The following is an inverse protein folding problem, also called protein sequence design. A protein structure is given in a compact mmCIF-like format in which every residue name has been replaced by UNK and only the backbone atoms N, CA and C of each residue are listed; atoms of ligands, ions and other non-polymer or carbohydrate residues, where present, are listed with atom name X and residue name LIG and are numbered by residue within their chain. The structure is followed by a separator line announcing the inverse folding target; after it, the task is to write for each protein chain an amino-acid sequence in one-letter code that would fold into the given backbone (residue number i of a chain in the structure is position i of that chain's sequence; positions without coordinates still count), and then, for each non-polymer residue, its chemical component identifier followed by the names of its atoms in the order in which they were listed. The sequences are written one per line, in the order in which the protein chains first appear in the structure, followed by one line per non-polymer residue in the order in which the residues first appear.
data_IF_227613772592
#
_entry.id   IF_227613772592
#
_cell.length_a   1.000
_cell.length_b   1.000
_cell.length_c   1.000
_cell.angle_alpha   90.00
_cell.angle_beta   90.00
_cell.angle_gamma   90.00
#
_symmetry.space_group_name_H-M   'P 1'
#
loop_
_entity.id
_entity.type
_entity.pdbx_description
1 polymer ?
#
# COMPACT_ATOMS: atom_id res chain seq x y z
N UNK A 1 33.27 -0.08 -12.52
CA UNK A 1 31.59 -0.71 -12.52
C UNK A 1 31.11 -0.30 -10.89
N UNK A 2 30.45 0.21 -10.98
CA UNK A 2 29.89 0.93 -9.83
C UNK A 2 28.32 -0.38 -9.49
N UNK A 3 28.83 -1.60 -9.08
CA UNK A 3 27.65 -2.71 -9.00
C UNK A 3 26.82 -1.81 -7.76
N UNK A 4 25.73 -1.64 -7.95
CA UNK A 4 24.72 -1.22 -7.05
C UNK A 4 23.47 -1.55 -7.14
N UNK A 5 23.90 -3.28 -7.23
CA UNK A 5 22.87 -4.06 -6.72
C UNK A 5 22.65 -4.54 -4.88
N UNK A 6 21.48 -4.61 -4.36
CA UNK A 6 21.60 -5.38 -3.44
C UNK A 6 22.89 -5.96 -2.28
N UNK A 7 23.40 -6.86 -2.74
CA UNK A 7 24.42 -8.12 -2.88
C UNK A 7 25.92 -6.99 -2.54
N UNK A 8 26.22 -5.92 -3.56
CA UNK A 8 27.35 -4.86 -3.69
C UNK A 8 27.14 -4.47 -2.42
N UNK A 9 26.41 -3.83 -1.87
CA UNK A 9 26.16 -2.78 -1.30
C UNK A 9 25.96 -3.46 -0.23
N UNK A 10 25.79 -5.11 0.46
CA UNK A 10 26.25 -5.09 1.95
C UNK A 10 27.55 -5.45 2.43
N UNK A 11 28.40 -5.64 1.44
CA UNK A 11 30.12 -5.37 1.88
C UNK A 11 30.79 -3.62 1.58
N UNK A 12 29.59 -2.59 1.47
CA UNK A 12 30.07 -1.38 1.48
C UNK A 12 29.89 -0.53 2.81
N UNK A 13 30.98 -0.13 3.46
CA UNK A 13 30.85 0.15 4.78
C UNK A 13 30.32 1.74 4.61
N UNK A 14 29.23 2.28 5.21
CA UNK A 14 28.58 3.47 5.10
C UNK A 14 29.14 4.47 6.73
N UNK A 15 28.68 5.56 6.03
CA UNK A 15 28.63 6.94 7.85
C UNK A 15 27.39 7.17 8.01
N UNK A 16 27.49 6.11 8.95
CA UNK A 16 25.68 6.44 9.45
C UNK A 16 26.02 5.91 11.11
N UNK A 17 24.66 6.26 11.53
CA UNK A 17 24.31 5.66 12.81
C UNK A 17 23.58 4.75 12.84
N UNK A 18 23.15 3.08 13.07
CA UNK A 18 22.25 2.52 13.12
C UNK A 18 21.14 2.76 14.60
N UNK A 19 19.91 2.98 14.31
CA UNK A 19 18.71 3.24 15.18
C UNK A 19 17.37 2.72 15.54
N UNK A 20 17.06 2.23 16.06
CA UNK A 20 15.62 1.35 16.00
C UNK A 20 14.61 2.31 17.13
N UNK A 21 13.63 2.65 16.87
CA UNK A 21 12.53 3.33 17.96
C UNK A 21 11.62 1.79 17.59
N UNK A 22 10.92 1.28 18.97
CA UNK A 22 10.18 -0.01 19.14
C UNK A 22 9.17 0.09 20.46
N UNK A 23 8.29 -0.73 20.21
CA UNK A 23 7.64 -0.52 21.55
C UNK A 23 8.17 -1.25 22.94
N UNK A 24 9.41 -1.67 23.38
CA UNK A 24 10.03 -2.35 24.19
C UNK A 24 9.64 -1.67 25.60
N UNK A 25 9.49 -2.32 26.51
CA UNK A 25 9.78 -1.86 27.80
C UNK A 25 10.63 -1.09 28.33
N UNK A 26 10.42 -0.25 28.50
CA UNK A 26 11.61 0.92 28.84
C UNK A 26 11.52 0.71 30.49
N UNK A 27 11.35 -0.17 31.30
CA UNK A 27 11.57 -0.63 32.53
C UNK A 27 12.96 -1.85 32.64
N UNK A 28 12.99 -2.67 31.07
CA UNK A 28 13.81 -3.97 30.90
C UNK A 28 12.28 -4.87 31.19
N UNK A 29 11.38 -4.96 30.88
CA UNK A 29 10.54 -5.90 31.83
C UNK A 29 10.03 -6.26 30.22
N UNK A 30 8.93 -6.96 30.13
CA UNK A 30 8.34 -7.90 29.02
C UNK A 30 7.07 -7.39 28.31
N UNK A 31 6.68 -6.31 28.90
CA UNK A 31 5.48 -5.46 28.25
C UNK A 31 6.01 -4.54 27.39
N UNK A 32 6.13 -5.34 26.11
CA UNK A 32 7.29 -5.08 24.65
C UNK A 32 6.08 -4.37 23.89
N UNK A 33 4.69 -4.23 24.83
CA UNK A 33 3.44 -3.46 23.30
C UNK A 33 3.37 -1.91 23.89
N UNK A 34 2.67 -1.42 22.73
CA UNK A 34 1.72 -0.42 23.08
C UNK A 34 0.14 -0.71 22.70
N UNK A 35 -0.68 0.04 23.56
CA UNK A 35 -2.31 0.21 23.17
C UNK A 35 -2.70 1.51 22.77
N UNK A 36 -4.11 1.50 21.56
CA UNK A 36 -3.98 3.20 21.08
C UNK A 36 -5.37 2.64 21.43
N UNK A 37 -5.73 3.86 22.64
CA UNK A 37 -7.01 3.74 22.66
C UNK A 37 -7.93 4.30 21.53
N UNK A 38 -9.40 4.69 21.41
CA UNK A 38 -10.24 4.96 20.67
C UNK A 38 -10.22 6.70 20.58
N UNK A 39 -9.35 7.28 19.49
CA UNK A 39 -9.21 8.62 19.08
C UNK A 39 -7.96 9.02 19.31
N UNK A 40 -7.38 8.41 19.73
CA UNK A 40 -5.99 8.29 20.49
C UNK A 40 -5.01 8.36 19.15
N UNK A 41 -4.00 8.86 19.52
CA UNK A 41 -2.91 9.26 18.02
C UNK A 41 -1.73 8.98 19.12
N UNK A 42 -1.11 8.16 18.99
CA UNK A 42 0.34 7.57 19.71
C UNK A 42 1.94 7.64 18.22
N UNK A 43 3.10 8.46 18.93
CA UNK A 43 4.16 8.49 17.77
C UNK A 43 4.76 7.54 18.32
N UNK A 44 4.89 6.29 17.19
CA UNK A 44 6.08 5.90 17.19
C UNK A 44 7.23 5.87 16.84
N UNK A 45 7.63 6.95 16.40
CA UNK A 45 8.82 7.30 15.94
C UNK A 45 9.09 8.90 16.18
N UNK A 46 10.00 9.25 16.53
CA UNK A 46 10.14 10.82 15.98
C UNK A 46 11.98 10.98 16.26
N UNK A 47 12.35 11.63 15.08
CA UNK A 47 13.98 11.54 14.63
C UNK A 47 14.05 13.88 14.04
N UNK A 48 14.63 14.40 14.84
CA UNK A 48 15.05 15.39 14.16
C UNK A 48 16.23 16.13 12.93
N UNK A 49 16.56 15.02 13.17
CA UNK A 49 18.03 15.11 12.36
C UNK A 49 17.48 14.55 10.39
N UNK A 50 18.70 14.32 9.82
CA UNK A 50 18.74 13.38 8.65
C UNK A 50 18.70 11.92 8.51
N UNK A 51 17.94 11.28 7.90
CA UNK A 51 18.82 9.83 8.11
C UNK A 51 17.42 9.27 6.94
N UNK A 52 17.73 8.01 6.88
CA UNK A 52 16.78 6.52 6.05
C UNK A 52 16.06 5.52 6.83
N UNK A 53 14.53 5.42 6.89
CA UNK A 53 13.81 4.17 7.26
C UNK A 53 14.51 3.13 6.26
N UNK A 54 14.44 2.02 6.91
CA UNK A 54 15.10 0.91 6.40
C UNK A 54 14.03 -0.21 5.92
N UNK A 55 13.54 0.04 7.76
CA UNK A 55 12.37 -1.27 7.56
C UNK A 55 11.72 -1.07 8.55
N UNK A 56 9.88 -1.13 8.55
CA UNK A 56 9.11 -0.94 9.82
C UNK A 56 8.46 -2.09 9.44
N UNK A 57 8.87 -2.69 10.81
CA UNK A 57 7.47 -4.38 11.79
C UNK A 57 7.10 -3.44 12.27
N UNK A 58 5.58 -3.94 11.93
CA UNK A 58 4.44 -4.58 13.19
C UNK A 58 3.60 -5.55 13.33
N UNK A 59 3.57 -5.86 14.42
CA UNK A 59 2.49 -6.75 14.83
C UNK A 59 1.32 -6.58 15.81
N UNK A 60 0.11 -7.40 15.66
CA UNK A 60 -0.98 -6.89 16.47
C UNK A 60 -1.16 -8.55 17.70
N UNK A 61 -1.52 -8.42 18.32
CA UNK A 61 -2.83 -9.35 19.15
C UNK A 61 -4.18 -8.87 19.47
N UNK A 62 -4.99 -9.77 18.44
CA UNK A 62 -6.59 -9.05 18.87
C UNK A 62 -7.56 -10.59 18.39
N UNK A 63 -8.00 -11.25 20.05
CA UNK A 63 -8.85 -12.12 19.99
C UNK A 63 -9.80 -12.27 19.09
N UNK A 64 -10.67 -11.03 19.37
CA UNK A 64 -12.04 -10.65 18.47
C UNK A 64 -11.83 -10.55 16.97
N UNK A 65 -12.77 -10.97 16.31
CA UNK A 65 -12.50 -10.65 14.98
C UNK A 65 -13.13 -9.36 14.64
N UNK A 66 -14.39 -9.21 15.04
CA UNK A 66 -15.05 -7.39 14.75
C UNK A 66 -13.71 -6.60 15.48
N UNK A 67 -13.07 -6.88 16.20
CA UNK A 67 -11.42 -5.88 16.85
C UNK A 67 -10.54 -5.95 15.73
N UNK A 68 -10.38 -6.92 15.65
CA UNK A 68 -9.16 -7.41 13.84
C UNK A 68 -9.66 -6.46 12.53
N UNK A 69 -10.95 -6.93 12.05
CA UNK A 69 -11.71 -6.36 11.05
C UNK A 69 -11.67 -4.30 11.02
N UNK A 70 -11.88 -4.48 12.55
CA UNK A 70 -11.98 -2.87 12.67
C UNK A 70 -10.38 -1.90 12.89
N UNK A 71 -9.38 -3.21 13.00
CA UNK A 71 -7.88 -2.49 13.33
C UNK A 71 -7.70 -2.21 11.97
N UNK A 72 -7.75 -3.27 11.29
CA UNK A 72 -6.64 -3.05 9.60
C UNK A 72 -7.49 -1.69 8.84
N UNK A 73 -8.57 -1.25 9.20
CA UNK A 73 -9.21 -0.25 8.32
C UNK A 73 -9.22 1.45 9.49
N UNK A 74 -9.49 1.07 10.68
CA UNK A 74 -9.56 1.64 11.85
C UNK A 74 -8.25 2.77 12.45
N UNK A 75 -7.27 1.68 12.16
CA UNK A 75 -5.48 2.46 12.96
C UNK A 75 -5.27 2.95 11.18
N UNK A 76 -4.91 3.96 11.39
CA UNK A 76 -4.58 5.12 10.39
C UNK A 76 -2.53 5.29 10.60
N UNK A 77 -2.04 4.83 9.67
CA UNK A 77 -0.50 5.25 9.36
C UNK A 77 -0.14 6.72 8.87
N UNK A 78 0.33 7.01 9.47
CA UNK A 78 0.62 8.96 9.28
C UNK A 78 2.25 8.71 9.73
N UNK A 79 2.98 9.05 8.22
CA UNK A 79 4.37 9.96 8.40
C UNK A 79 4.68 11.34 7.39
N UNK A 80 5.08 11.65 8.37
CA UNK A 80 5.78 13.31 7.74
C UNK A 80 7.14 13.17 7.99
N UNK A 81 7.48 13.85 6.89
CA UNK A 81 8.53 14.17 6.86
C UNK A 81 9.21 15.89 6.30
N UNK A 82 10.50 15.90 6.91
CA UNK A 82 11.32 17.45 6.63
C UNK A 82 10.77 18.54 7.78
N UNK A 83 10.03 18.39 8.71
CA UNK A 83 9.48 19.44 9.49
C UNK A 83 7.53 19.31 8.78
N UNK A 84 7.15 19.18 7.84
CA UNK A 84 5.87 19.20 7.37
C UNK A 84 4.54 18.84 8.67
N UNK A 85 3.62 19.61 8.42
CA UNK A 85 2.61 19.72 9.08
C UNK A 85 1.68 18.65 7.90
N UNK A 86 2.02 18.27 6.88
CA UNK A 86 1.19 17.66 6.63
C UNK A 86 1.56 16.14 6.27
N UNK A 87 0.96 15.00 6.70
CA UNK A 87 1.43 13.74 6.25
C UNK A 87 1.44 13.05 4.42
N UNK A 88 2.95 12.59 4.45
CA UNK A 88 2.78 12.17 3.17
C UNK A 88 2.24 10.45 3.00
N UNK A 89 1.99 9.79 3.88
CA UNK A 89 1.37 8.61 3.89
C UNK A 89 0.30 8.56 5.72
N UNK A 90 -0.89 9.20 4.48
CA UNK A 90 -1.77 8.66 5.58
C UNK A 90 -2.90 7.80 5.54
N UNK A 91 -3.20 6.45 5.60
CA UNK A 91 -3.51 5.42 4.69
C UNK A 91 -3.98 4.43 6.29
N UNK A 92 -4.95 3.40 5.90
CA UNK A 92 -5.50 2.23 6.83
C UNK A 92 -4.10 1.25 7.06
N UNK A 93 -3.30 1.22 8.25
CA UNK A 93 -2.58 0.10 8.30
C UNK A 93 -2.64 -0.93 7.72
N UNK A 94 -3.89 -1.54 7.84
CA UNK A 94 -3.39 -2.88 6.71
C UNK A 94 -3.61 -2.63 5.69
N UNK A 95 -4.37 -1.80 4.57
CA UNK A 95 -3.69 -1.73 3.23
C UNK A 95 -2.84 -1.41 3.01
N UNK A 96 -1.95 -0.16 4.19
CA UNK A 96 -0.43 -0.15 3.84
C UNK A 96 0.30 -1.34 3.49
N UNK A 97 -0.36 -2.42 4.05
CA UNK A 97 0.85 -3.97 4.32
C UNK A 97 0.23 -4.57 3.33
N UNK A 98 -1.14 -4.40 2.48
CA UNK A 98 -1.36 -5.04 1.66
C UNK A 98 -2.88 -5.97 2.44
N UNK A 99 -3.40 -5.79 3.55
CA UNK A 99 -4.18 -6.69 3.89
C UNK A 99 -5.54 -6.26 3.11
N UNK A 100 -5.94 -7.73 2.63
CA UNK A 100 -6.82 -7.69 1.63
C UNK A 100 -8.21 -7.25 2.01
N UNK A 101 -9.36 -6.10 2.30
CA UNK A 101 -10.93 -6.36 2.64
C UNK A 101 -10.40 -6.72 4.02
N UNK A 102 -9.46 -6.65 4.95
CA UNK A 102 -9.29 -7.59 5.90
C UNK A 102 -9.06 -8.55 6.11
N UNK A 103 -8.58 -9.50 5.12
CA UNK A 103 -7.86 -10.98 4.79
C UNK A 103 -6.83 -10.32 4.52
N UNK A 104 -5.91 -11.45 5.90
CA UNK A 104 -4.29 -11.73 6.17
C UNK A 104 -4.28 -12.76 4.85
N UNK A 105 -3.23 -12.62 4.09
CA UNK A 105 -2.53 -13.85 3.45
C UNK A 105 -1.08 -13.33 3.60
N UNK A 106 -0.09 -14.62 3.07
CA UNK A 106 1.26 -14.35 3.21
C UNK A 106 1.47 -13.39 1.88
N UNK A 107 2.78 -12.42 2.20
CA UNK A 107 3.29 -11.78 1.44
C UNK A 107 4.93 -12.11 1.47
N UNK A 108 5.38 -12.32 -0.15
CA UNK A 108 6.76 -12.52 -0.42
C UNK A 108 7.08 -11.77 -1.17
N UNK A 109 7.02 -10.36 -0.87
CA UNK A 109 7.96 -9.46 -2.22
C UNK A 109 9.21 -8.73 -1.36
N UNK A 110 9.82 -8.25 -2.31
CA UNK A 110 10.87 -7.36 -1.67
C UNK A 110 10.84 -6.29 -0.82
N UNK A 111 9.10 -5.89 -1.31
CA UNK A 111 8.99 -4.25 -0.28
C UNK A 111 8.26 -4.32 0.45
N UNK A 112 7.32 -5.83 0.89
CA UNK A 112 6.56 -5.97 1.80
C UNK A 112 6.87 -7.55 1.84
N UNK A 113 6.75 -7.84 3.30
CA UNK A 113 6.43 -9.53 3.52
C UNK A 113 5.50 -9.28 4.48
N UNK A 114 4.69 -10.69 4.80
CA UNK A 114 3.45 -10.57 5.79
C UNK A 114 3.78 -12.30 6.26
N UNK A 115 4.39 -12.71 7.22
CA UNK A 115 3.69 -13.85 7.49
C UNK A 115 2.98 -14.14 9.40
N UNK A 116 3.09 -15.51 9.12
CA UNK A 116 1.79 -16.09 10.06
C UNK A 116 2.54 -16.20 11.29
N UNK A 117 1.62 -15.61 12.02
CA UNK A 117 2.11 -15.62 13.57
C UNK A 117 1.74 -17.26 14.13
N UNK A 118 0.97 -17.29 15.42
CA UNK A 118 0.40 -18.25 16.28
C UNK A 118 -0.22 -19.15 15.38
N UNK A 119 -0.03 -20.18 14.84
CA UNK A 119 -1.19 -20.94 14.87
C UNK A 119 -2.66 -21.43 14.95
N UNK A 120 -2.38 -21.39 16.17
CA UNK A 120 -3.67 -21.85 17.18
C UNK A 120 -4.77 -20.31 17.34
N UNK A 121 -4.40 -19.97 16.54
CA UNK A 121 -5.03 -18.17 16.61
C UNK A 121 -4.71 -17.43 15.15
N UNK A 122 -4.63 -18.40 14.17
CA UNK A 122 -3.94 -17.54 12.92
C UNK A 122 -4.60 -16.53 11.91
N UNK A 123 -5.62 -16.27 12.48
CA UNK A 123 -5.76 -14.93 12.42
C UNK A 123 -5.77 -13.52 13.22
N UNK A 124 -4.94 -14.06 14.59
CA UNK A 124 -5.44 -13.27 15.52
C UNK A 124 -4.08 -12.50 15.86
N UNK A 125 -2.84 -13.08 15.49
CA UNK A 125 -1.54 -12.25 14.90
C UNK A 125 -0.94 -12.66 13.58
N UNK A 126 -0.36 -11.74 13.41
CA UNK A 126 0.92 -11.52 12.19
C UNK A 126 1.74 -10.61 12.08
N UNK A 127 2.96 -11.15 11.49
CA UNK A 127 4.11 -9.89 11.17
C UNK A 127 3.96 -9.84 9.98
N UNK A 128 3.93 -7.85 10.41
CA UNK A 128 4.30 -6.95 8.49
C UNK A 128 5.54 -6.29 8.59
N UNK A 129 5.87 -6.94 7.53
CA UNK A 129 7.28 -5.73 7.06
C UNK A 129 7.28 -4.87 5.94
N UNK A 130 7.97 -3.99 5.89
CA UNK A 130 7.86 -2.85 5.09
C UNK A 130 9.26 -2.84 4.67
N UNK A 131 9.88 -2.96 3.98
CA UNK A 131 11.43 -2.71 3.14
C UNK A 131 11.67 -1.04 1.90
N UNK A 132 10.91 -0.57 1.83
CA UNK A 132 10.50 0.51 1.33
C UNK A 132 11.70 0.88 1.59
N UNK A 133 12.71 2.15 1.71
CA UNK A 133 13.38 3.27 1.98
C UNK A 133 12.66 4.11 2.38
N UNK A 134 12.55 5.24 3.42
CA UNK A 134 11.92 6.33 3.54
C UNK A 134 12.84 7.58 4.10
N UNK A 135 13.18 8.05 2.72
CA UNK A 135 14.44 9.34 3.28
C UNK A 135 13.99 10.64 3.75
N UNK A 136 14.69 11.03 4.80
CA UNK A 136 14.68 12.34 5.44
C UNK A 136 15.63 13.63 5.48
N UNK A 137 15.77 14.72 5.34
CA UNK A 137 17.00 15.43 5.25
C UNK A 137 16.30 16.31 6.71
N UNK A 138 15.27 16.75 6.92
CA UNK A 138 14.82 17.51 8.39
C UNK A 138 13.92 16.93 9.15
N UNK A 139 14.42 15.45 9.68
CA UNK A 139 13.35 14.91 10.55
C UNK A 139 12.42 14.78 10.21
N UNK A 140 12.05 13.25 10.71
CA UNK A 140 10.81 12.45 10.41
C UNK A 140 9.81 11.75 11.67
N UNK A 141 8.58 11.94 11.58
CA UNK A 141 7.34 11.28 12.37
C UNK A 141 6.72 10.22 11.89
N UNK A 142 6.87 9.19 12.55
CA UNK A 142 6.00 8.23 12.57
C UNK A 142 4.45 8.13 13.72
N UNK A 143 3.39 7.73 13.18
CA UNK A 143 2.63 7.81 14.34
C UNK A 143 1.17 6.63 13.85
N UNK A 144 0.41 5.77 15.06
CA UNK A 144 -0.85 5.49 14.33
C UNK A 144 -1.94 6.28 14.97
N UNK A 145 -2.74 6.51 14.12
CA UNK A 145 -4.50 7.46 15.58
C UNK A 145 -5.05 6.10 15.43
N UNK A 146 -6.10 6.01 15.49
CA UNK A 146 -7.34 4.93 16.16
C UNK A 146 -8.25 5.71 15.87
N UNK A 147 -9.09 5.29 14.80
CA UNK A 147 -10.30 6.13 14.66
C UNK A 147 -11.44 5.31 14.77
N UNK A 148 -11.15 4.04 15.30
CA UNK A 148 -12.25 2.97 15.37
C UNK A 148 -12.78 3.35 16.83
N UNK A 149 -13.89 2.89 17.52
CA UNK A 149 -14.87 2.57 18.29
C UNK A 149 -14.37 0.94 18.79
N UNK A 150 -13.37 0.37 18.74
CA UNK A 150 -13.01 -0.85 19.40
C UNK A 150 -11.85 -1.04 20.57
N UNK A 151 -12.47 -1.75 21.67
CA UNK A 151 -11.21 -1.41 22.50
C UNK A 151 -9.68 -1.99 21.90
N UNK A 152 -8.65 -1.34 22.56
CA UNK A 152 -7.61 -1.11 22.10
C UNK A 152 -6.56 -2.78 21.83
N UNK A 153 -6.28 -3.36 21.28
CA UNK A 153 -5.21 -3.90 20.20
C UNK A 153 -4.09 -3.95 20.88
N UNK A 154 -3.30 -4.96 21.51
CA UNK A 154 -1.62 -4.88 21.71
C UNK A 154 -0.77 -4.57 20.68
N UNK A 155 -0.67 -3.89 20.35
CA UNK A 155 0.94 -3.67 19.44
C UNK A 155 2.39 -4.05 19.65
N UNK A 156 3.10 -4.40 18.42
CA UNK A 156 4.49 -4.38 18.73
C UNK A 156 5.32 -3.67 17.90
N UNK A 157 6.14 -2.88 17.66
CA UNK A 157 6.41 -2.20 16.38
C UNK A 157 8.21 -2.58 16.75
N UNK A 158 9.03 -2.39 15.62
CA UNK A 158 10.19 -2.07 15.28
C UNK A 158 10.05 -1.06 13.98
N UNK A 159 10.94 0.21 14.06
CA UNK A 159 11.40 0.96 13.30
C UNK A 159 12.47 1.22 12.80
N UNK A 160 13.00 0.58 11.92
CA UNK A 160 14.62 0.63 11.91
C UNK A 160 15.23 1.72 10.92
N UNK A 161 15.99 2.55 11.31
CA UNK A 161 16.61 3.56 10.87
C UNK A 161 18.05 3.53 10.56
N UNK A 162 18.31 4.33 9.90
CA UNK A 162 20.26 4.80 9.93
C UNK A 162 19.89 6.55 9.99
N UNK A 163 20.31 6.67 10.70
CA UNK A 163 20.64 8.36 11.71
C UNK A 163 22.31 8.88 10.79
N UNK A 164 21.84 9.99 9.99
CA UNK A 164 23.29 11.01 9.18
C UNK A 164 23.21 12.07 10.06
N UNK A 165 24.53 12.28 9.84
CA UNK A 165 25.36 13.35 10.29
C UNK A 165 24.90 15.01 10.02
N UNK A 166 24.53 14.68 8.61
CA UNK A 166 24.31 15.70 7.63
C UNK A 166 22.95 15.67 6.72
N UNK A 167 22.22 16.59 6.84
CA UNK A 167 21.42 16.99 5.59
C UNK A 167 22.35 16.30 4.15
N UNK A 168 23.06 16.64 4.04
CA UNK A 168 24.08 16.28 2.80
C UNK A 168 24.29 14.38 2.08
N UNK A 169 23.87 14.05 3.53
CA UNK A 169 24.78 13.17 3.16
C UNK A 169 23.06 12.22 2.46
N UNK A 170 21.97 12.56 2.50
CA UNK A 170 20.70 12.05 1.98
C UNK A 170 21.39 12.92 0.31
N UNK A 171 21.04 11.83 -0.68
CA UNK A 171 20.87 11.95 -1.93
C UNK A 171 20.25 13.05 -2.51
N UNK A 172 20.85 14.22 -2.97
CA UNK A 172 19.60 15.16 -3.50
C UNK A 172 18.68 15.04 -3.96
N UNK A 173 18.93 13.70 -4.89
CA UNK A 173 18.06 13.36 -5.92
C UNK A 173 16.95 12.21 -4.86
N UNK A 174 17.55 12.12 -3.78
CA UNK A 174 16.32 10.91 -2.75
C UNK A 174 15.05 11.42 -2.68
N UNK A 175 13.87 11.08 -3.44
CA UNK A 175 12.46 11.52 -3.19
C UNK A 175 11.92 10.87 -2.16
N UNK A 176 11.28 11.45 -1.18
CA UNK A 176 10.58 10.78 0.30
C UNK A 176 9.35 10.66 -0.30
N UNK A 177 9.01 8.90 0.23
CA UNK A 177 8.08 8.15 -0.04
C UNK A 177 6.73 8.85 0.48
N UNK A 178 5.84 8.16 -0.52
CA UNK A 178 4.52 8.83 -0.07
C UNK A 178 3.60 7.86 -0.31
N UNK A 179 2.65 7.59 0.10
CA UNK A 179 1.36 6.68 -0.05
C UNK A 179 -0.21 7.12 0.31
N UNK A 180 -0.90 6.80 -0.86
CA UNK A 180 -2.26 7.33 -0.89
C UNK A 180 -2.70 6.38 -0.55
N UNK A 181 -4.48 6.19 -0.17
CA UNK A 181 -5.33 5.06 -0.12
C UNK A 181 -6.74 5.45 -1.27
N UNK A 182 -7.60 4.65 -1.66
CA UNK A 182 -8.41 4.62 -2.75
C UNK A 182 -9.20 3.91 -2.30
N UNK A 183 -11.00 4.34 -2.63
CA UNK A 183 -11.60 3.27 -2.69
C UNK A 183 -13.08 3.42 -3.20
N UNK A 184 -13.20 2.88 -4.29
CA UNK A 184 -14.43 2.96 -5.51
C UNK A 184 -15.24 2.03 -4.34
N UNK A 185 -16.58 1.70 -3.94
CA UNK A 185 -17.70 0.70 -3.97
C UNK A 185 -18.98 1.05 -4.03
N UNK A 186 -19.88 0.55 -4.70
CA UNK A 186 -19.44 -0.16 -5.80
C UNK A 186 -18.43 0.95 -7.05
N UNK A 187 -17.82 0.60 -7.58
CA UNK A 187 -17.17 1.09 -9.16
C UNK A 187 -18.90 1.54 -10.11
N UNK A 188 -18.83 2.36 -10.69
CA UNK A 188 -19.83 2.88 -11.47
C UNK A 188 -19.34 1.90 -13.32
N UNK A 189 -20.17 0.91 -12.64
CA UNK A 189 -20.16 -0.28 -14.17
C UNK A 189 -20.49 1.22 -15.84
N UNK A 190 -20.13 0.55 -17.04
CA UNK A 190 -20.50 1.61 -18.20
C UNK A 190 -21.23 0.44 -18.89
N UNK A 191 -22.33 1.20 -19.34
CA UNK A 191 -23.61 0.33 -20.44
C UNK A 191 -23.10 -0.02 -21.57
N UNK A 192 -22.97 -1.12 -22.29
CA UNK A 192 -22.79 -1.41 -23.88
C UNK A 192 -23.42 -0.34 -24.45
N UNK A 193 -22.65 0.33 -25.61
CA UNK A 193 -23.54 1.28 -26.26
C UNK A 193 -24.82 0.81 -27.17
N UNK A 194 -25.43 1.41 -27.50
CA UNK A 194 -26.70 0.96 -28.55
C UNK A 194 -26.00 0.48 -30.04
N UNK A 195 -26.18 -0.63 -30.36
CA UNK A 195 -25.32 -0.66 -31.66
C UNK A 195 -24.37 -1.18 -31.89
N UNK A 196 -23.53 -1.31 -30.94
CA UNK A 196 -21.88 -2.00 -30.61
C UNK A 196 -22.08 -3.00 -30.38
N UNK A 197 -20.89 -3.93 -30.62
CA UNK A 197 -20.68 -5.28 -30.19
C UNK A 197 -19.94 -5.38 -28.83
N UNK A 198 -19.10 -4.25 -28.59
CA UNK A 198 -18.22 -4.21 -27.34
C UNK A 198 -18.38 -2.65 -26.67
N UNK A 199 -17.74 -2.38 -25.13
CA UNK A 199 -17.55 -1.39 -25.25
C UNK A 199 -15.89 -0.44 -25.75
N UNK A 200 -16.04 0.50 -26.42
CA UNK A 200 -14.91 0.91 -26.17
C UNK A 200 -13.86 1.90 -25.25
N UNK A 201 -13.25 1.75 -24.61
CA UNK A 201 -12.80 2.91 -23.76
C UNK A 201 -11.37 3.53 -24.58
N UNK A 202 -12.03 4.55 -24.82
CA UNK A 202 -10.52 5.51 -25.84
C UNK A 202 -9.96 6.69 -24.60
N UNK A 203 -10.48 6.81 -23.59
CA UNK A 203 -9.89 8.14 -22.86
C UNK A 203 -9.24 7.50 -21.47
N UNK A 204 -10.25 6.34 -20.79
CA UNK A 204 -10.08 6.47 -19.63
C UNK A 204 -10.38 7.58 -18.54
N UNK A 205 -10.88 8.07 -18.77
CA UNK A 205 -11.76 8.94 -17.78
C UNK A 205 -12.68 8.26 -16.84
N UNK A 206 -13.66 7.07 -16.94
CA UNK A 206 -14.57 6.15 -15.96
C UNK A 206 -13.42 5.17 -15.19
N UNK A 207 -12.05 4.77 -15.71
CA UNK A 207 -11.20 3.99 -15.02
C UNK A 207 -11.11 4.40 -13.49
N UNK A 208 -11.01 3.09 -12.49
CA UNK A 208 -10.86 3.36 -11.15
C UNK A 208 -9.34 4.12 -11.46
N UNK A 209 -9.26 5.09 -10.44
CA UNK A 209 -8.08 5.76 -10.26
C UNK A 209 -7.33 5.77 -9.27
N UNK A 210 -6.04 5.10 -9.42
CA UNK A 210 -5.01 4.43 -8.12
C UNK A 210 -4.36 5.47 -7.54
N UNK A 211 -3.83 6.29 -8.54
CA UNK A 211 -3.04 7.18 -7.90
C UNK A 211 -2.79 8.72 -8.73
N UNK A 212 -3.60 10.02 -8.51
CA UNK A 212 -3.34 10.95 -9.52
C UNK A 212 -2.72 12.24 -8.90
N UNK A 213 -1.28 12.17 -9.08
CA UNK A 213 -0.11 13.62 -8.60
C UNK A 213 0.14 14.74 -9.49
N UNK A 214 1.01 15.02 -8.83
CA UNK A 214 1.64 16.20 -9.26
C UNK A 214 2.89 16.25 -9.13
N UNK A 215 4.17 16.02 -9.50
CA UNK A 215 5.70 16.58 -9.15
C UNK A 215 6.33 15.76 -9.85
N UNK A 216 8.08 15.75 -9.52
CA UNK A 216 8.71 14.95 -10.11
C UNK A 216 9.22 13.55 -9.22
N UNK A 217 9.22 12.80 -9.61
CA UNK A 217 9.33 11.29 -9.24
C UNK A 217 8.83 10.47 -9.91
N UNK A 218 8.51 9.14 -9.12
CA UNK A 218 8.48 7.51 -9.86
C UNK A 218 7.85 6.82 -8.86
N UNK A 219 6.60 6.19 -9.41
CA UNK A 219 5.73 5.15 -9.32
C UNK A 219 6.58 4.28 -8.65
N UNK A 220 6.24 3.87 -7.63
CA UNK A 220 7.18 2.79 -7.15
C UNK A 220 6.17 1.67 -7.20
N UNK A 221 4.67 1.15 -6.88
CA UNK A 221 3.95 0.28 -6.74
C UNK A 221 3.02 0.53 -6.27
N UNK A 222 1.76 -0.80 -6.08
CA UNK A 222 0.80 -0.44 -5.13
C UNK A 222 0.27 -1.99 -5.05
N UNK A 223 -0.46 -1.46 -3.76
CA UNK A 223 -1.62 -3.28 -3.61
C UNK A 223 -3.03 -2.78 -4.46
N UNK A 224 -3.62 -3.53 -4.89
CA UNK A 224 -5.07 -3.86 -5.89
C UNK A 224 -6.07 -4.58 -4.81
N UNK A 225 -6.81 -4.14 -4.38
CA UNK A 225 -7.96 -5.56 -3.62
C UNK A 225 -8.81 -5.22 -4.55
N UNK A 226 -9.91 -6.12 -5.04
CA UNK A 226 -11.20 -6.38 -5.43
C UNK A 226 -12.33 -7.07 -5.02
N UNK A 227 -13.34 -6.64 -4.37
CA UNK A 227 -14.22 -7.83 -3.99
C UNK A 227 -15.16 -7.71 -4.88
N UNK A 228 -15.16 -8.61 -5.49
CA UNK A 228 -15.66 -9.17 -6.99
C UNK A 228 -17.26 -9.49 -6.43
N UNK A 229 -18.38 -9.15 -6.80
CA UNK A 229 -19.68 -9.75 -6.54
C UNK A 229 -20.15 -10.55 -7.47
N UNK A 230 -19.42 -10.21 -8.93
CA UNK A 230 -19.70 -12.01 -9.88
C UNK A 230 -19.22 -12.68 -9.60
N UNK A 231 -19.62 -14.03 -10.19
CA UNK A 231 -19.15 -15.48 -9.82
C UNK A 231 -18.54 -15.62 -11.52
N UNK A 232 -18.08 -14.96 -11.83
CA UNK A 232 -17.47 -14.79 -13.18
C UNK A 232 -15.79 -14.19 -13.46
N UNK A 233 -14.75 -14.28 -13.78
CA UNK A 233 -13.50 -13.06 -14.37
C UNK A 233 -13.81 -11.90 -13.91
N UNK A 234 -13.34 -10.95 -13.18
CA UNK A 234 -13.26 -9.64 -12.95
C UNK A 234 -12.19 -8.79 -13.77
N UNK A 235 -11.37 -9.28 -14.28
CA UNK A 235 -9.89 -8.88 -14.26
C UNK A 235 -9.58 -8.84 -15.84
N UNK A 236 -10.41 -8.20 -16.61
CA UNK A 236 -10.29 -8.20 -18.08
C UNK A 236 -10.03 -6.56 -18.11
N UNK A 237 -9.87 -6.10 -17.10
CA UNK A 237 -9.47 -4.40 -17.59
C UNK A 237 -7.78 -3.93 -18.04
N UNK A 238 -7.81 -2.87 -18.77
CA UNK A 238 -6.40 -2.89 -18.74
C UNK A 238 -6.10 -1.41 -18.25
N UNK A 239 -4.64 -1.79 -17.56
CA UNK A 239 -3.91 -0.04 -16.93
C UNK A 239 -3.80 0.54 -18.17
N UNK A 240 -3.98 1.65 -17.74
CA UNK A 240 -3.84 2.93 -18.54
C UNK A 240 -2.72 4.34 -17.79
N UNK A 241 -1.48 4.47 -17.91
CA UNK A 241 -1.16 5.13 -17.03
C UNK A 241 -0.71 6.26 -18.23
N UNK A 242 -0.69 7.63 -17.88
CA UNK A 242 -0.96 8.79 -17.86
C UNK A 242 0.28 9.84 -17.68
N UNK A 243 1.30 9.34 -18.45
CA UNK A 243 2.98 10.10 -17.74
C UNK A 243 2.97 11.71 -18.42
N UNK A 244 3.33 12.63 -17.70
CA UNK A 244 3.47 13.77 -17.57
C UNK A 244 2.07 15.03 -18.84
N UNK A 245 0.88 14.31 -18.61
CA UNK A 245 -0.08 15.08 -19.53
C UNK A 245 -0.59 14.20 -20.04
N UNK A 246 0.17 13.17 -21.20
CA UNK A 246 -0.36 12.30 -22.07
C UNK A 246 -1.41 12.39 -22.09
N UNK A 247 -2.12 12.28 -23.30
CA UNK A 247 -3.73 11.99 -24.04
C UNK A 247 -3.83 10.23 -23.62
N UNK A 248 -4.99 9.75 -24.67
CA UNK A 248 -5.02 8.87 -24.92
C UNK A 248 -4.31 8.66 -26.65
N UNK A 249 -4.10 7.66 -27.13
CA UNK A 249 -3.32 6.71 -26.08
C UNK A 249 -2.75 6.52 -25.21
N UNK A 250 -2.45 6.28 -24.41
CA UNK A 250 -1.09 6.57 -23.33
C UNK A 250 0.04 5.51 -23.70
N UNK A 251 1.40 6.29 -23.50
CA UNK A 251 2.44 5.45 -22.97
C UNK A 251 2.37 4.12 -22.47
N UNK A 252 1.99 3.82 -21.75
CA UNK A 252 2.09 3.33 -20.95
C UNK A 252 0.14 2.23 -20.64
N UNK A 253 0.03 1.24 -21.62
CA UNK A 253 -1.14 0.42 -21.77
C UNK A 253 -1.58 -0.79 -21.66
N UNK A 254 -1.99 -1.73 -20.93
CA UNK A 254 -1.95 -2.94 -20.72
C UNK A 254 -3.08 -4.03 -21.69
N UNK A 255 -3.05 -4.78 -21.22
CA UNK A 255 -4.08 -6.15 -21.57
C UNK A 255 -5.09 -6.79 -20.66
N UNK A 256 -5.35 -6.50 -19.84
CA UNK A 256 -5.82 -7.51 -19.27
C UNK A 256 -5.32 -7.33 -17.33
N UNK A 257 -5.74 -6.83 -16.42
CA UNK A 257 -5.32 -7.00 -15.05
C UNK A 257 -4.49 -8.28 -14.00
N UNK A 258 -4.44 -8.85 -14.78
CA UNK A 258 -4.09 -10.41 -14.18
C UNK A 258 -2.17 -10.22 -15.08
N UNK A 259 -2.06 -9.86 -15.80
CA UNK A 259 -1.12 -10.12 -16.57
C UNK A 259 -0.05 -8.47 -16.11
N UNK A 260 -0.48 -7.49 -15.68
CA UNK A 260 0.15 -6.75 -14.64
C UNK A 260 0.66 -7.19 -13.08
N UNK A 261 -0.04 -8.39 -12.61
CA UNK A 261 0.26 -8.23 -11.34
C UNK A 261 1.11 -10.18 -11.92
N UNK A 262 1.47 -10.23 -12.92
CA UNK A 262 2.89 -11.70 -13.62
C UNK A 262 1.96 -12.91 -13.40
N UNK A 263 0.36 -12.75 -13.82
CA UNK A 263 -0.49 -13.72 -14.02
C UNK A 263 -0.22 -13.79 -15.12
N UNK A 264 -1.48 -14.78 -15.78
CA UNK A 264 -2.34 -15.03 -17.20
C UNK A 264 -3.49 -16.12 -16.91
N UNK A 265 -4.25 -15.89 -18.00
CA UNK A 265 -5.89 -16.80 -18.05
C UNK A 265 -6.23 -16.61 -16.64
N UNK A 266 -6.36 -15.43 -16.00
CA UNK A 266 -7.84 -15.60 -15.12
C UNK A 266 -6.86 -16.41 -13.97
N UNK A 267 -6.18 -15.95 -13.58
CA UNK A 267 -5.23 -17.18 -11.93
C UNK A 267 -6.81 -17.25 -11.12
N UNK A 268 -6.69 -18.42 -10.40
CA UNK A 268 -7.30 -18.63 -9.45
C UNK A 268 -6.97 -19.27 -8.65
N UNK A 269 -5.43 -19.22 -8.21
CA UNK A 269 -4.63 -19.67 -7.13
C UNK A 269 -3.67 -18.27 -6.78
N UNK A 270 -3.07 -18.44 -5.30
CA UNK A 270 -2.49 -17.19 -4.72
C UNK A 270 -0.99 -17.54 -5.11
N UNK A 271 -0.45 -16.74 -5.40
CA UNK A 271 1.31 -16.99 -5.32
C UNK A 271 1.37 -15.41 -5.05
N UNK A 272 3.29 -15.33 -4.70
CA UNK A 272 3.77 -14.71 -4.33
C UNK A 272 5.06 -14.47 -5.21
N UNK A 273 5.70 -13.62 -5.53
CA UNK A 273 6.71 -13.14 -5.93
C UNK A 273 7.84 -11.93 -6.07
N UNK A 274 8.80 -11.63 -5.83
CA UNK A 274 9.30 -10.78 -5.66
C UNK A 274 8.80 -9.27 -6.18
N UNK A 275 8.10 -9.08 -7.10
CA UNK A 275 7.72 -7.72 -7.44
C UNK A 275 6.51 -8.11 -8.01
N UNK A 276 5.51 -9.16 -7.73
CA UNK A 276 4.69 -8.75 -8.09
C UNK A 276 3.33 -10.79 -7.35
N UNK A 277 1.91 -10.48 -7.26
CA UNK A 277 1.65 -11.58 -6.67
C UNK A 277 -0.15 -11.24 -6.56
N UNK A 278 -0.85 -12.38 -6.80
CA UNK A 278 -2.23 -12.26 -6.62
C UNK A 278 -1.67 -13.32 -5.24
N UNK A 279 -1.71 -12.30 -4.06
CA UNK A 279 -1.77 -13.31 -2.55
C UNK A 279 -2.77 -13.33 -1.86
N UNK A 280 -3.95 -12.97 -2.36
CA UNK A 280 -5.44 -13.46 -1.99
C UNK A 280 -6.41 -13.69 -2.86
N UNK A 281 -6.88 -15.00 -3.07
CA UNK A 281 -7.64 -15.40 -3.94
C UNK A 281 -8.65 -15.88 -2.99
N UNK A 282 -9.63 -15.29 -2.72
CA UNK A 282 -10.85 -16.03 -1.73
C UNK A 282 -11.88 -17.33 -2.06
N UNK A 283 -11.92 -17.47 -3.92
CA UNK A 283 -13.08 -18.41 -4.28
C UNK A 283 -14.48 -18.55 -3.37
N UNK A 284 -14.46 -17.66 -2.94
CA UNK A 284 -15.90 -17.45 -1.84
C UNK A 284 -17.01 -18.85 -1.83
N UNK A 285 -17.19 -19.23 -1.11
CA UNK A 285 -18.00 -20.53 -1.02
C UNK A 285 -17.85 -21.75 -2.36
N UNK A 286 -16.22 -21.85 -2.99
CA UNK A 286 -15.87 -22.83 -3.92
C UNK A 286 -16.07 -21.91 -5.53
N UNK A 287 -16.71 -21.10 -5.73
CA UNK A 287 -16.97 -20.39 -6.84
C UNK A 287 -16.19 -18.94 -7.08
N UNK A 288 -15.34 -19.51 -8.39
CA UNK A 288 -13.99 -19.33 -8.86
C UNK A 288 -14.12 -17.38 -8.50
N UNK A 289 -13.02 -17.06 -8.35
CA UNK A 289 -12.88 -15.30 -8.41
C UNK A 289 -13.89 -14.71 -7.82
N UNK A 290 -14.72 -15.10 -6.99
CA UNK A 290 -15.64 -14.38 -6.22
C UNK A 290 -15.03 -14.27 -5.03
N UNK A 291 -15.79 -13.68 -4.31
CA UNK A 291 -15.29 -12.50 -3.18
C UNK A 291 -14.39 -11.85 -2.68
N UNK A 292 -13.23 -11.88 -2.24
CA UNK A 292 -11.89 -10.95 -1.94
C UNK A 292 -10.68 -11.05 -3.10
N UNK A 293 -10.06 -10.74 -3.58
CA UNK A 293 -8.88 -10.79 -4.72
C UNK A 293 -8.01 -9.77 -4.34
N UNK A 294 -6.50 -9.91 -3.92
CA UNK A 294 -6.08 -8.76 -3.74
C UNK A 294 -4.52 -9.06 -4.54
N UNK A 295 -3.69 -8.27 -5.03
CA UNK A 295 -2.81 -8.25 -5.61
C UNK A 295 -1.63 -7.46 -5.26
N UNK A 296 -0.78 -6.98 -6.00
CA UNK A 296 0.34 -6.45 -5.95
C UNK A 296 1.18 -6.06 -6.83
N UNK A 297 1.66 -5.43 -7.58
CA UNK A 297 3.30 -5.13 -8.33
C UNK A 297 3.69 -4.20 -7.94
N UNK A 298 5.04 -4.18 -7.57
CA UNK A 298 6.04 -2.97 -7.05
C UNK A 298 7.25 -3.14 -8.23
N UNK A 299 7.28 -1.87 -8.72
CA UNK A 299 8.21 -1.26 -9.84
C UNK A 299 9.78 -0.87 -9.49
N UNK A 300 10.41 -1.89 -8.46
CA UNK A 300 11.92 -1.93 -8.14
C UNK A 300 12.44 -1.90 -9.10
N UNK A 301 12.41 -2.48 -10.12
CA UNK A 301 13.46 -2.37 -10.95
C UNK A 301 13.33 -2.12 -12.43
N UNK A 302 12.26 -1.77 -12.50
CA UNK A 302 11.36 -0.98 -13.64
C UNK A 302 10.37 0.30 -13.05
N UNK A 303 10.90 1.23 -12.55
CA UNK A 303 9.76 2.45 -11.44
C UNK A 303 9.22 3.17 -12.90
N UNK A 304 8.34 3.73 -12.72
CA UNK A 304 7.44 4.46 -14.09
C UNK A 304 7.94 6.28 -13.71
N UNK A 305 8.65 6.65 -14.24
CA UNK A 305 9.24 8.09 -13.92
C UNK A 305 8.47 9.07 -14.68
N UNK A 306 8.26 10.63 -14.10
CA UNK A 306 7.17 11.24 -14.60
C UNK A 306 8.32 12.78 -13.74
N UNK A 307 7.68 13.91 -14.37
CA UNK A 307 8.51 14.95 -13.94
C UNK A 307 7.68 16.02 -13.91
N UNK A 308 6.30 15.82 -14.32
CA UNK A 308 5.59 17.00 -13.77
C UNK A 308 4.37 16.43 -13.18
N UNK A 309 3.87 15.02 -13.78
CA UNK A 309 2.57 14.60 -13.52
C UNK A 309 2.55 12.96 -13.65
N UNK A 310 1.65 12.09 -12.48
CA UNK A 310 1.11 10.93 -13.37
C UNK A 310 -0.44 10.67 -13.40
N UNK A 311 -1.14 10.00 -13.57
CA UNK A 311 -1.97 9.39 -13.47
C UNK A 311 -2.02 8.12 -13.94
N UNK A 312 -2.11 7.24 -12.88
CA UNK A 312 -1.98 5.39 -12.80
C UNK A 312 -3.76 5.25 -12.41
N UNK A 313 -4.19 4.28 -13.88
CA UNK A 313 -5.53 4.30 -13.81
C UNK A 313 -6.01 2.19 -14.34
N UNK A 314 -7.00 1.82 -13.42
CA UNK A 314 -7.29 0.55 -14.02
C UNK A 314 -8.64 0.40 -14.66
N UNK A 315 -9.20 -0.22 -15.55
CA UNK A 315 -10.56 -0.19 -15.83
C UNK A 315 -11.08 -1.62 -14.78
N UNK A 316 -12.40 -0.99 -14.70
CA UNK A 316 -13.11 -2.37 -13.98
C UNK A 316 -13.89 -3.11 -14.49
N UNK A 317 -13.24 -4.39 -14.89
CA UNK A 317 -13.75 -4.83 -16.12
C UNK A 317 -13.19 -4.48 -17.76
N UNK A 318 -13.80 -5.56 -18.73
CA UNK A 318 -13.62 -4.53 -20.06
C UNK A 318 -14.27 -3.15 -20.42
N UNK A 319 -13.33 -2.41 -20.70
CA UNK A 319 -14.51 -1.23 -20.92
C UNK A 319 -14.87 -0.66 -19.50
N UNK A 320 -14.93 -1.02 -18.61
CA UNK A 320 -15.24 -0.50 -17.50
C UNK A 320 -16.86 -0.94 -17.06
N UNK A 321 -17.18 -2.08 -17.27
CA UNK A 321 -18.63 -2.88 -17.39
C UNK A 321 -18.83 -3.43 -16.36
N UNK A 322 -18.12 -3.72 -14.70
CA UNK A 322 -18.06 -4.36 -13.94
C UNK A 322 -18.79 -3.40 -12.68
N UNK A 323 -19.18 -3.62 -11.62
CA UNK A 323 -19.48 -3.19 -10.23
C UNK A 323 -19.22 -3.86 -8.89
N UNK A 324 -17.92 -3.30 -8.94
CA UNK A 324 -16.97 -4.45 -8.02
C UNK A 324 -16.90 -3.10 -6.42
N UNK A 325 -15.97 -3.84 -5.62
CA UNK A 325 -15.37 -3.04 -4.38
C UNK A 325 -14.09 -2.80 -4.95
N UNK A 326 -13.52 -1.47 -5.22
CA UNK A 326 -11.82 -1.25 -6.05
C UNK A 326 -11.57 -0.54 -4.58
N UNK A 327 -10.52 -1.51 -4.34
CA UNK A 327 -9.20 -0.53 -3.23
C UNK A 327 -7.87 -0.58 -3.39
N UNK A 328 -7.17 0.54 -3.47
CA UNK A 328 -5.85 0.73 -3.91
C UNK A 328 -5.24 1.44 -2.68
N UNK A 329 -4.02 1.28 -2.51
CA UNK A 329 -3.07 1.55 -2.05
C UNK A 329 -1.99 1.62 -2.68
N UNK A 330 -1.08 2.81 -3.03
CA UNK A 330 -0.34 2.89 -3.65
C UNK A 330 1.17 4.20 -3.01
N UNK A 331 2.19 3.47 -3.97
CA UNK A 331 3.46 3.67 -3.36
C UNK A 331 4.27 4.79 -4.27
N UNK A 332 4.80 5.70 -4.04
CA UNK A 332 5.64 6.68 -5.23
C UNK A 332 6.16 7.33 -4.34
N UNK A 333 7.79 8.02 -5.09
CA UNK A 333 8.46 8.22 -4.75
C UNK A 333 8.47 10.09 -5.36
N UNK A 334 8.61 11.29 -4.66
CA UNK A 334 8.39 12.80 -5.22
C UNK A 334 9.57 13.46 -4.47
N UNK A 335 10.17 14.66 -5.03
CA UNK A 335 11.13 15.96 -4.40
C UNK A 335 9.56 16.47 -3.80
N UNK A 336 10.32 16.66 -2.67
CA UNK A 336 9.72 17.28 -1.40
C UNK A 336 8.12 16.69 -1.01
N UNK A 337 7.57 17.08 -0.02
CA UNK A 337 6.34 16.78 0.17
C UNK A 337 5.16 16.76 -0.95
N UNK A 338 4.22 16.23 -1.06
CA UNK A 338 2.83 16.33 -1.78
C UNK A 338 1.67 17.74 -1.01
N UNK A 339 2.04 18.77 -1.20
CA UNK A 339 0.93 19.37 -0.32
C UNK A 339 -0.39 19.14 -0.37
N UNK A 340 -1.00 18.65 -1.59
CA UNK A 340 -2.05 18.64 -2.47
C UNK A 340 -3.10 16.87 -2.77
N UNK A 341 -2.14 16.16 -1.66
CA UNK A 341 -2.54 14.92 -1.21
C UNK A 341 -4.36 14.97 -0.88
N UNK A 342 -5.28 13.64 -1.17
CA UNK A 342 -6.50 14.01 -1.05
C UNK A 342 -6.56 13.38 0.54
N UNK A 343 -7.68 14.07 1.78
CA UNK A 343 -7.54 13.53 3.26
C UNK A 343 -8.25 12.33 2.89
N UNK A 344 -7.49 11.48 3.73
CA UNK A 344 -8.21 10.23 4.18
C UNK A 344 -9.77 9.97 4.54
N UNK A 345 -10.35 9.42 3.59
CA UNK A 345 -11.77 9.45 4.20
C UNK A 345 -12.03 9.10 5.51
N UNK A 346 -13.25 9.77 5.93
CA UNK A 346 -13.92 8.80 7.07
C UNK A 346 -14.31 7.35 7.40
N UNK A 347 -13.88 7.05 8.65
CA UNK A 347 -13.47 5.50 8.68
C UNK A 347 -15.03 4.68 8.49
N UNK A 348 -16.12 5.26 8.68
CA UNK A 348 -17.88 4.77 7.85
C UNK A 348 -17.50 4.53 6.55
N UNK A 349 -16.29 5.35 5.37
CA UNK A 349 -16.36 5.05 4.41
C UNK A 349 -14.78 3.67 3.54
N UNK A 350 -14.13 3.83 5.10
CA UNK A 350 -13.42 2.49 4.86
C UNK A 350 -13.47 1.66 5.04
N UNK A 351 -14.54 1.32 6.28
CA UNK A 351 -14.77 0.00 6.88
C UNK A 351 -15.05 -1.43 6.17
N UNK A 352 -14.19 -2.54 6.24
CA UNK A 352 -14.17 -3.62 5.62
C UNK A 352 -15.72 -4.28 5.83
N UNK A 353 -15.97 -4.27 4.38
CA UNK A 353 -17.17 -5.53 4.05
C UNK A 353 -17.10 -6.29 3.23
N UNK A 354 -17.05 -7.10 4.29
CA UNK A 354 -18.28 -8.53 3.63
C UNK A 354 -19.35 -8.88 3.83
N UNK A 355 -19.63 -8.48 1.94
CA UNK A 355 -20.96 -9.02 1.97
C UNK A 355 -21.50 -10.28 1.92
N UNK A 356 -22.46 -10.53 2.71
CA UNK A 356 -22.73 -11.59 2.90
C UNK A 356 -22.91 -12.61 2.40
#
# INVERSE_FOLDING_TARGET
MESNGILSQACLLREFQSKRASSWDRTGGNRDWIEIAPGETKVLMEEEGAGCIKHFYWTYIQGAEQGRLALFRGVVLRAFWDGSDRPSIEVPIGDFFGVANGQVRPIQSLAFTLNPGNERHATTSWGFNCYLPMPFTNGARIELRNDSDVSPSFYWFHIDYERYDSPSAVPENAGRLHAVWNRENPTQAVALPEGQDEIKNLTGDQNYVILDVEGNGQFAGYFLTVVNNERWWYGEGDDMVFIDGEGFPPSIHGTGSEEIFGGGASPDIEYCGPYTGFHCVENRAGYRWWGTNGMYRFYLADPLRFRKSIRVTIEHGHGNDKANDYVSCAFWYQLGVNQNLPALPPLAQRRVNFQE
#
